data_IF_179297125320
#
_entry.id   IF_179297125320
#
_cell.length_a   1.000
_cell.length_b   1.000
_cell.length_c   1.000
_cell.angle_alpha   90.00
_cell.angle_beta   90.00
_cell.angle_gamma   90.00
#
_symmetry.space_group_name_H-M   'P 1'
#
loop_
_entity.id
_entity.type
_entity.pdbx_description
1 polymer ?
#
# COMPACT_ATOMS: atom_id res chain seq x y z
N UNK A 1 12.14 17.63 -14.66
CA UNK A 1 11.97 15.73 -14.60
C UNK A 1 10.80 15.41 -14.86
N UNK A 2 10.81 14.32 -14.98
CA UNK A 2 9.63 12.81 -15.21
C UNK A 2 9.78 11.89 -13.93
N UNK A 3 8.79 11.38 -12.93
CA UNK A 3 8.64 10.62 -12.41
C UNK A 3 7.45 9.22 -12.46
N UNK A 4 7.72 8.68 -12.58
CA UNK A 4 6.59 7.32 -12.61
C UNK A 4 6.92 6.21 -11.67
N UNK A 5 5.49 6.09 -10.92
CA UNK A 5 5.75 6.08 -9.62
C UNK A 5 4.55 4.14 -10.21
N UNK A 6 4.97 2.95 -9.63
CA UNK A 6 3.63 1.86 -9.73
C UNK A 6 2.41 2.32 -9.73
N UNK A 7 2.35 2.63 -8.65
CA UNK A 7 1.07 3.04 -7.61
C UNK A 7 0.45 4.40 -7.74
N UNK A 8 -0.72 4.57 -7.55
CA UNK A 8 -0.85 6.45 -7.06
C UNK A 8 -0.58 6.51 -5.46
N UNK A 9 -0.58 5.83 -4.88
CA UNK A 9 -0.13 5.85 -3.36
C UNK A 9 1.86 6.59 -3.55
N UNK A 10 2.28 5.78 -4.05
CA UNK A 10 3.87 6.16 -4.12
C UNK A 10 3.70 7.35 -4.85
N UNK A 11 2.74 7.63 -6.28
CA UNK A 11 2.60 8.94 -6.86
C UNK A 11 2.40 10.29 -5.98
N UNK A 12 1.52 10.01 -5.53
CA UNK A 12 0.82 11.31 -4.26
C UNK A 12 2.29 11.32 -3.36
N UNK A 13 2.73 10.47 -2.89
CA UNK A 13 3.72 11.12 -1.70
C UNK A 13 4.92 11.31 -2.98
N UNK A 14 5.83 11.20 -4.34
CA UNK A 14 6.03 11.54 -4.95
C UNK A 14 5.44 13.49 -5.25
N UNK A 15 4.53 13.63 -5.95
CA UNK A 15 4.17 14.81 -5.84
C UNK A 15 4.66 16.03 -4.57
N UNK A 16 3.95 14.98 -3.51
CA UNK A 16 4.56 15.95 -2.10
C UNK A 16 5.74 16.33 -2.00
N UNK A 17 6.75 15.82 -2.69
CA UNK A 17 7.88 15.99 -2.70
C UNK A 17 8.78 16.98 -3.78
N UNK A 18 8.00 16.43 -5.16
CA UNK A 18 8.47 16.95 -6.23
C UNK A 18 8.22 18.23 -6.67
N UNK A 19 6.67 18.02 -6.36
CA UNK A 19 5.73 19.84 -6.57
C UNK A 19 5.84 19.74 -7.81
N UNK A 20 5.72 20.91 -8.36
CA UNK A 20 5.89 21.87 -9.79
C UNK A 20 7.10 21.78 -10.36
N UNK A 21 8.12 21.06 -9.54
CA UNK A 21 9.45 20.20 -10.70
C UNK A 21 9.35 19.35 -11.61
N UNK A 22 8.32 18.52 -11.35
CA UNK A 22 8.42 17.22 -12.07
C UNK A 22 6.92 16.91 -12.27
N UNK A 23 6.19 16.69 -13.91
CA UNK A 23 5.56 15.64 -14.03
C UNK A 23 5.43 14.25 -13.37
N UNK A 24 4.27 13.85 -12.39
CA UNK A 24 4.57 12.62 -11.64
C UNK A 24 2.92 11.90 -12.55
N UNK A 25 3.65 10.79 -13.09
CA UNK A 25 2.57 9.58 -13.36
C UNK A 25 2.73 8.04 -12.70
N UNK A 26 1.25 7.90 -13.08
CA UNK A 26 1.12 5.99 -12.83
C UNK A 26 1.52 5.02 -13.66
N UNK A 27 1.75 3.94 -13.73
CA UNK A 27 1.89 2.88 -14.46
C UNK A 27 0.06 2.00 -14.00
N UNK A 28 0.49 1.76 -13.05
CA UNK A 28 -0.82 0.85 -12.74
C UNK A 28 -2.32 2.53 -12.96
N UNK A 29 -3.22 1.94 -13.68
CA UNK A 29 -4.22 2.97 -13.85
C UNK A 29 -5.30 3.40 -12.46
N UNK A 30 -5.83 4.06 -12.21
CA UNK A 30 -6.76 4.68 -11.16
C UNK A 30 -7.73 3.71 -11.24
N UNK A 31 -8.48 3.04 -9.98
CA UNK A 31 -9.54 2.04 -10.22
C UNK A 31 -9.75 0.37 -10.70
N UNK A 32 -7.87 0.61 -11.09
CA UNK A 32 -7.63 -0.97 -11.02
C UNK A 32 -6.81 -1.71 -9.90
N UNK A 33 -6.95 -2.78 -9.87
CA UNK A 33 -6.69 -3.13 -8.48
C UNK A 33 -4.91 -3.58 -8.91
N UNK A 34 -4.14 -3.08 -8.08
CA UNK A 34 -3.14 -3.00 -8.07
C UNK A 34 -1.81 -4.39 -8.25
N UNK A 35 -2.23 -5.47 -7.14
CA UNK A 35 -2.15 -7.19 -7.01
C UNK A 35 -2.54 -7.51 -8.13
N UNK A 36 -3.48 -7.31 -8.64
CA UNK A 36 -4.10 -8.03 -10.55
C UNK A 36 -3.66 -7.52 -11.40
N UNK A 37 -3.01 -6.39 -11.14
CA UNK A 37 -2.22 -5.84 -12.38
C UNK A 37 -1.59 -6.52 -13.56
N UNK A 38 -1.80 -6.80 -14.29
CA UNK A 38 -0.96 -7.27 -15.46
C UNK A 38 -0.31 -6.70 -16.53
N UNK A 39 1.06 -5.67 -16.75
CA UNK A 39 1.26 -5.00 -17.69
C UNK A 39 1.39 -5.43 -19.00
N UNK A 40 0.29 -4.23 -19.77
CA UNK A 40 0.90 -4.63 -21.24
C UNK A 40 2.11 -3.83 -22.04
N UNK A 41 2.07 -4.29 -23.10
CA UNK A 41 3.58 -3.54 -23.99
C UNK A 41 3.31 -2.12 -23.92
N UNK A 42 1.72 -1.69 -24.39
CA UNK A 42 1.85 -0.57 -24.56
C UNK A 42 2.23 0.34 -22.92
N UNK A 43 2.08 -0.05 -22.01
CA UNK A 43 2.77 0.17 -20.86
C UNK A 43 4.05 0.88 -20.89
N UNK A 44 5.03 0.25 -21.39
CA UNK A 44 6.43 0.38 -21.94
C UNK A 44 6.88 1.92 -22.27
N UNK A 45 5.64 2.63 -22.86
CA UNK A 45 5.51 3.84 -23.19
C UNK A 45 5.65 5.04 -21.94
N UNK A 46 5.02 4.69 -20.83
CA UNK A 46 4.53 5.00 -19.21
C UNK A 46 6.71 5.49 -19.19
N UNK A 47 7.56 4.86 -19.51
CA UNK A 47 8.42 4.65 -18.85
C UNK A 47 9.69 5.89 -19.61
N UNK A 48 8.98 6.26 -20.68
CA UNK A 48 9.48 6.82 -22.11
C UNK A 48 9.94 8.14 -21.30
N UNK A 49 11.56 8.82 -20.97
CA UNK A 49 11.43 10.16 -20.14
C UNK A 49 11.38 9.78 -19.30
N UNK A 50 11.59 8.71 -18.49
CA UNK A 50 11.46 9.19 -17.04
C UNK A 50 12.63 9.10 -16.18
N UNK A 51 13.07 10.06 -15.59
CA UNK A 51 13.96 10.67 -14.59
C UNK A 51 14.04 10.10 -13.52
N UNK A 52 13.28 9.56 -12.71
CA UNK A 52 13.11 8.80 -11.94
C UNK A 52 11.55 7.76 -11.86
N UNK A 53 12.04 6.74 -11.35
CA UNK A 53 11.35 5.46 -11.11
C UNK A 53 10.81 4.92 -9.66
N UNK A 54 9.68 4.84 -9.23
CA UNK A 54 9.59 4.57 -7.35
C UNK A 54 8.44 3.40 -7.74
N UNK A 55 9.02 2.44 -6.83
CA UNK A 55 8.04 1.14 -7.42
C UNK A 55 8.10 0.68 -5.81
N UNK A 56 6.65 -0.04 -5.10
CA UNK A 56 6.42 -0.44 -3.77
C UNK A 56 7.62 -1.11 -3.56
N UNK A 57 8.32 -2.23 -4.41
CA UNK A 57 9.33 -3.83 -3.84
C UNK A 57 8.54 -4.97 -3.24
N UNK A 58 8.77 -5.52 -2.37
CA UNK A 58 8.99 -6.66 -1.62
C UNK A 58 7.79 -7.69 -2.31
N UNK A 59 8.30 -7.66 -4.09
CA UNK A 59 7.18 -8.42 -5.04
C UNK A 59 5.68 -7.66 -5.11
N UNK A 60 5.08 -6.84 -4.52
CA UNK A 60 4.42 -6.51 -5.24
C UNK A 60 4.05 -6.02 -6.78
N UNK A 61 5.23 -5.61 -7.36
CA UNK A 61 5.14 -4.38 -8.27
C UNK A 61 6.21 -5.45 -9.33
N UNK A 62 6.44 -7.15 -8.98
CA UNK A 62 7.32 -7.73 -9.67
C UNK A 62 7.90 -7.64 -11.21
N UNK A 63 5.89 -7.24 -12.08
CA UNK A 63 6.40 -7.38 -13.98
C UNK A 63 7.14 -6.01 -13.80
N UNK A 64 7.36 -4.78 -13.13
CA UNK A 64 8.18 -4.09 -13.46
C UNK A 64 9.35 -4.12 -13.96
N UNK A 65 9.91 -5.15 -13.10
CA UNK A 65 11.33 -5.47 -14.07
C UNK A 65 11.33 -5.69 -15.21
N UNK A 66 10.41 -6.43 -15.52
CA UNK A 66 10.15 -7.06 -17.20
C UNK A 66 10.16 -5.47 -17.68
N UNK A 67 9.86 -4.87 -17.71
CA UNK A 67 9.33 -3.46 -18.12
C UNK A 67 10.60 -2.76 -18.10
N UNK A 68 11.57 -2.26 -17.14
CA UNK A 68 12.40 -2.20 -16.93
C UNK A 68 13.47 -2.48 -17.78
N UNK A 69 13.80 -3.77 -17.74
CA UNK A 69 14.60 -4.67 -18.88
C UNK A 69 14.33 -4.33 -20.00
N UNK A 70 13.44 -4.47 -20.76
CA UNK A 70 13.00 -3.97 -22.21
C UNK A 70 12.70 -2.49 -22.03
N UNK A 71 12.35 -1.58 -21.45
CA UNK A 71 12.95 -0.10 -21.64
C UNK A 71 14.55 -0.06 -21.61
N UNK A 72 15.19 -0.71 -20.97
CA UNK A 72 17.14 -0.66 -21.47
C UNK A 72 17.75 0.56 -20.51
N UNK A 73 16.85 1.51 -20.13
CA UNK A 73 17.67 3.01 -20.01
C UNK A 73 17.91 2.62 -17.90
N UNK A 74 19.75 2.66 -18.10
CA UNK A 74 20.11 2.21 -17.10
C UNK A 74 19.79 3.52 -15.79
N UNK A 75 19.46 4.48 -15.90
CA UNK A 75 19.33 5.41 -15.58
C UNK A 75 18.75 5.35 -14.29
N UNK A 76 17.21 4.45 -14.69
CA UNK A 76 15.93 4.40 -13.86
C UNK A 76 15.75 2.62 -13.48
N UNK A 77 16.87 2.12 -13.96
CA UNK A 77 16.86 0.55 -13.56
C UNK A 77 17.15 0.05 -12.31
N UNK A 78 17.31 -0.75 -11.87
CA UNK A 78 17.88 -1.06 -10.71
C UNK A 78 19.39 -0.99 -10.08
N UNK A 79 19.35 0.11 -9.14
CA UNK A 79 21.22 0.18 -9.06
C UNK A 79 21.27 1.71 -9.60
N UNK A 80 20.42 2.62 -10.68
CA UNK A 80 20.85 3.94 -11.20
C UNK A 80 20.21 5.02 -10.06
N UNK A 81 20.42 5.70 -10.46
CA UNK A 81 20.14 6.91 -9.68
C UNK A 81 18.79 7.58 -9.63
N UNK A 82 18.56 7.12 -10.51
CA UNK A 82 16.75 7.40 -10.56
C UNK A 82 15.88 6.46 -10.39
N UNK A 83 16.65 5.39 -9.90
CA UNK A 83 15.77 3.80 -9.55
C UNK A 83 15.48 4.23 -8.03
N UNK A 84 14.24 4.19 -7.58
CA UNK A 84 13.60 4.04 -5.91
C UNK A 84 12.30 2.55 -5.76
N UNK A 85 13.45 2.05 -4.96
CA UNK A 85 12.55 1.16 -3.91
C UNK A 85 12.07 1.45 -2.50
N UNK A 86 10.17 1.93 -2.62
CA UNK A 86 10.14 2.69 -1.73
C UNK A 86 10.27 1.56 -0.45
N UNK A 87 10.49 0.24 -0.39
CA UNK A 87 10.73 -0.92 0.79
C UNK A 87 11.57 -0.43 1.67
N UNK A 88 12.58 -0.14 1.18
CA UNK A 88 13.84 0.16 1.53
C UNK A 88 13.85 0.72 2.69
N UNK A 89 14.49 0.15 3.92
CA UNK A 89 14.35 1.10 5.76
C UNK A 89 12.82 1.00 6.29
N UNK A 90 11.52 0.21 5.91
CA UNK A 90 11.07 0.28 5.69
C UNK A 90 10.71 -0.84 7.29
N UNK A 91 10.24 -0.25 8.44
CA UNK A 91 10.07 -1.42 8.98
C UNK A 91 8.95 -2.90 8.89
N UNK A 92 9.34 -3.87 8.28
CA UNK A 92 8.80 -4.90 7.73
C UNK A 92 7.65 -5.92 8.34
N UNK A 93 6.33 -5.70 8.41
CA UNK A 93 5.76 -7.02 9.07
C UNK A 93 5.56 -8.14 8.14
N UNK A 94 4.77 -9.23 8.92
CA UNK A 94 4.77 -10.27 8.13
C UNK A 94 5.98 -10.89 7.58
N UNK A 95 7.27 -11.16 7.81
CA UNK A 95 8.41 -11.17 7.13
C UNK A 95 8.44 -13.07 7.29
N UNK A 96 8.24 -13.63 6.06
CA UNK A 96 8.08 -14.87 5.34
C UNK A 96 9.78 -15.45 5.85
N UNK A 97 9.55 -16.56 7.00
CA UNK A 97 10.78 -17.41 7.23
C UNK A 97 11.34 -17.00 8.72
N UNK A 98 10.88 -15.59 9.24
CA UNK A 98 11.14 -15.44 10.49
C UNK A 98 10.08 -16.43 11.51
N UNK A 99 10.22 -16.92 12.47
CA UNK A 99 10.15 -18.40 13.80
C UNK A 99 8.61 -17.75 14.07
N UNK A 100 8.20 -16.83 14.21
CA UNK A 100 7.18 -15.89 14.91
C UNK A 100 5.81 -15.83 14.39
N UNK A 101 5.52 -16.60 13.51
CA UNK A 101 4.07 -17.52 13.68
C UNK A 101 3.67 -18.45 12.90
N UNK A 102 3.62 -19.38 13.51
CA UNK A 102 3.43 -20.93 12.63
C UNK A 102 1.52 -20.64 11.91
N UNK A 103 0.77 -19.39 12.28
CA UNK A 103 -0.26 -19.20 11.70
C UNK A 103 -0.47 -18.80 10.16
N UNK A 104 0.69 -17.93 9.99
CA UNK A 104 0.87 -17.86 8.69
C UNK A 104 1.80 -18.55 7.51
N UNK A 105 0.63 -19.74 7.42
CA UNK A 105 0.76 -20.77 6.29
C UNK A 105 0.06 -20.47 5.26
N UNK A 106 -0.40 -19.48 5.32
CA UNK A 106 -1.44 -18.98 4.01
C UNK A 106 -0.48 -18.20 2.87
N UNK A 107 -0.39 -19.24 2.06
CA UNK A 107 0.00 -18.79 0.53
C UNK A 107 -0.34 -17.47 -0.01
N UNK A 108 -0.15 -16.50 0.59
CA UNK A 108 0.27 -15.16 -0.44
C UNK A 108 1.07 -14.85 -1.09
N UNK A 109 1.16 -14.94 -2.32
CA UNK A 109 2.19 -14.59 -3.23
C UNK A 109 3.26 -13.38 -3.17
N UNK A 110 2.89 -12.94 -2.23
CA UNK A 110 3.33 -11.13 -1.60
C UNK A 110 4.69 -12.16 -1.19
N UNK A 111 6.29 -11.44 -1.60
CA UNK A 111 7.45 -11.53 -1.45
C UNK A 111 7.84 -12.26 -0.13
N UNK A 112 8.92 -10.97 0.51
CA UNK A 112 9.14 -11.54 1.50
C UNK A 112 8.18 -11.43 2.96
N UNK A 113 7.88 -10.11 3.28
CA UNK A 113 6.80 -9.61 3.59
C UNK A 113 5.73 -8.56 3.09
N UNK A 114 4.72 -8.67 4.00
CA UNK A 114 3.64 -7.50 3.81
C UNK A 114 4.04 -6.73 2.93
N UNK A 115 3.32 -6.64 1.85
CA UNK A 115 3.73 -4.90 0.91
C UNK A 115 3.06 -3.62 1.17
N UNK A 116 2.24 -3.83 2.01
CA UNK A 116 1.04 -2.58 2.40
C UNK A 116 1.38 -1.64 3.38
N UNK A 117 2.89 -1.16 3.01
CA UNK A 117 3.62 -0.65 4.51
C UNK A 117 3.09 0.94 4.10
N UNK A 118 2.76 1.69 3.30
CA UNK A 118 1.94 3.07 2.88
C UNK A 118 1.12 3.46 3.68
N UNK A 119 0.07 2.26 3.96
CA UNK A 119 -0.88 2.16 5.01
C UNK A 119 -0.35 2.77 6.51
N UNK A 120 0.36 2.26 7.16
CA UNK A 120 1.31 3.11 8.32
C UNK A 120 1.66 4.99 7.65
N UNK A 121 1.18 5.97 7.91
CA UNK A 121 1.56 7.53 7.62
C UNK A 121 2.55 7.25 7.71
N UNK A 122 3.05 6.84 8.94
CA UNK A 122 4.46 6.97 9.66
C UNK A 122 5.33 6.68 8.39
N UNK A 123 5.37 5.62 7.88
CA UNK A 123 6.22 5.43 6.34
C UNK A 123 6.44 6.07 5.29
N UNK A 124 5.64 7.12 5.09
CA UNK A 124 5.83 7.84 4.22
C UNK A 124 6.78 8.73 4.43
N UNK A 125 7.21 9.06 5.58
CA UNK A 125 9.04 10.32 6.09
C UNK A 125 9.69 9.08 5.26
N UNK A 126 9.90 7.58 5.55
CA UNK A 126 10.58 6.94 4.98
C UNK A 126 10.96 6.88 3.04
N UNK A 127 9.95 7.02 2.74
CA UNK A 127 9.51 6.80 1.28
C UNK A 127 9.64 8.07 0.57
N UNK A 128 8.79 9.25 1.31
CA UNK A 128 9.95 10.35 0.64
C UNK A 128 10.95 10.92 1.01
N UNK A 129 11.55 10.17 1.70
CA UNK A 129 13.15 10.32 2.04
C UNK A 129 13.81 10.06 1.31
N UNK A 130 13.25 8.68 0.84
CA UNK A 130 13.94 7.71 -0.85
C UNK A 130 13.67 8.56 -1.95
N UNK A 131 12.67 8.84 -2.04
CA UNK A 131 11.88 9.71 -3.53
C UNK A 131 12.94 11.17 -3.53
N UNK A 132 12.77 11.74 -2.65
CA UNK A 132 13.77 13.19 -2.23
C UNK A 132 15.33 12.97 -2.62
N UNK A 133 16.00 11.80 -2.28
CA UNK A 133 17.31 11.60 -2.20
C UNK A 133 17.43 11.11 -3.87
N UNK A 134 16.64 10.44 -4.52
CA UNK A 134 16.68 10.68 -6.30
C UNK A 134 16.06 11.29 -6.74
N UNK A 135 15.57 12.21 -6.60
CA UNK A 135 15.15 13.39 -6.79
C UNK A 135 16.46 14.52 -7.25
N UNK A 136 16.99 14.46 -5.85
CA UNK A 136 18.20 15.14 -5.83
C UNK A 136 19.46 14.75 -6.53
N UNK A 137 19.59 13.25 -6.71
CA UNK A 137 20.18 12.76 -7.57
C UNK A 137 20.57 12.87 -9.37
N UNK A 138 19.30 13.17 -9.60
CA UNK A 138 18.86 13.51 -10.99
C UNK A 138 18.64 14.97 -11.54
N UNK A 139 18.66 15.76 -10.07
CA UNK A 139 18.38 17.33 -10.35
C UNK A 139 19.19 17.84 -9.47
N UNK A 140 20.16 17.84 -9.11
CA UNK A 140 20.98 18.33 -8.15
C UNK A 140 20.48 19.88 -7.64
N UNK A 141 20.24 20.78 -8.64
CA UNK A 141 19.92 22.22 -8.73
C UNK A 141 18.50 22.09 -8.21
N UNK A 142 17.70 21.20 -8.41
CA UNK A 142 16.55 21.12 -7.38
C UNK A 142 16.24 20.84 -5.94
N UNK A 143 17.42 20.80 -5.18
CA UNK A 143 17.76 20.20 -3.89
C UNK A 143 16.51 20.91 -3.11
N UNK A 144 17.29 22.35 -3.10
CA UNK A 144 16.64 22.87 -1.87
C UNK A 144 15.27 22.99 -1.77
N UNK A 145 14.63 23.26 -3.17
CA UNK A 145 13.20 23.07 -3.10
C UNK A 145 12.37 21.89 -2.83
N UNK A 146 13.33 20.24 -3.23
CA UNK A 146 12.81 19.34 -3.06
C UNK A 146 12.78 19.03 -1.99
N UNK A 147 13.39 19.27 -0.85
CA UNK A 147 13.54 19.46 0.58
C UNK A 147 12.61 20.19 1.33
N UNK A 148 12.30 21.61 1.05
CA UNK A 148 11.31 22.23 1.55
C UNK A 148 10.05 21.72 1.03
N UNK A 149 9.50 21.06 0.13
CA UNK A 149 8.17 20.31 0.02
C UNK A 149 8.06 19.43 0.67
N UNK A 150 9.21 18.51 0.79
CA UNK A 150 9.20 17.14 1.60
C UNK A 150 8.87 17.94 3.37
N UNK A 151 9.91 19.02 3.23
CA UNK A 151 9.77 18.87 4.81
C UNK A 151 8.31 19.53 4.91
N UNK A 152 7.17 20.40 4.31
CA UNK A 152 6.23 20.92 4.34
C UNK A 152 4.90 19.73 4.88
N UNK A 153 5.10 18.84 3.89
CA UNK A 153 4.79 17.86 3.61
C UNK A 153 4.71 17.28 4.90
N UNK A 154 5.97 16.56 5.52
CA UNK A 154 6.06 15.95 6.45
C UNK A 154 5.34 16.69 8.24
N UNK A 155 5.80 18.48 8.09
CA UNK A 155 5.08 19.08 9.01
C UNK A 155 3.21 18.72 9.11
N UNK A 156 2.79 18.71 8.15
CA UNK A 156 1.43 18.55 7.91
C UNK A 156 0.74 17.40 8.37
N UNK A 157 1.58 16.21 7.82
CA UNK A 157 1.75 14.74 7.96
C UNK A 157 1.57 14.51 9.67
N UNK A 158 2.58 14.95 10.12
CA UNK A 158 2.64 14.55 11.59
C UNK A 158 1.58 15.16 12.34
N UNK A 159 0.98 16.70 12.54
CA UNK A 159 0.08 17.24 12.68
C UNK A 159 -1.55 16.33 12.84
N UNK A 160 -2.05 15.74 11.03
CA UNK A 160 -2.71 15.24 10.68
C UNK A 160 -2.55 13.36 11.65
N UNK A 161 -1.58 13.16 11.67
CA UNK A 161 -1.71 11.96 12.67
C UNK A 161 -1.91 11.51 14.04
N UNK A 162 -1.21 12.99 14.55
CA UNK A 162 -1.54 13.18 15.80
C UNK A 162 -3.45 13.35 16.19
N UNK A 163 -3.46 13.97 15.58
CA UNK A 163 -5.61 13.91 15.22
C UNK A 163 -5.66 12.63 15.01
N UNK A 164 -5.37 11.98 14.34
CA UNK A 164 -5.96 10.12 13.95
C UNK A 164 -5.98 9.24 15.07
N UNK A 165 -4.82 9.58 15.96
CA UNK A 165 -4.44 9.07 16.60
C UNK A 165 -5.23 9.21 18.13
N UNK A 166 -5.79 10.40 18.47
CA UNK A 166 -6.75 11.20 19.28
C UNK A 166 -7.92 10.42 18.83
N UNK A 167 -8.86 10.30 17.25
CA UNK A 167 -10.16 9.91 17.12
C UNK A 167 -10.02 8.54 17.09
N UNK A 168 -8.72 7.37 16.99
CA UNK A 168 -9.09 6.43 17.26
C UNK A 168 -8.31 5.80 18.75
N UNK A 169 -8.19 6.91 19.40
CA UNK A 169 -7.55 6.26 20.93
C UNK A 169 -8.49 5.56 21.80
N UNK A 170 -10.34 6.18 21.78
CA UNK A 170 -11.62 5.27 22.09
C UNK A 170 -11.51 3.59 21.18
N UNK A 171 -10.83 3.50 20.44
CA UNK A 171 -10.68 2.03 19.56
C UNK A 171 -9.40 1.08 19.97
N UNK A 172 -8.65 1.61 20.63
CA UNK A 172 -7.82 0.80 20.23
C UNK A 172 -7.92 -1.01 21.58
N UNK A 173 -7.23 -1.75 20.59
CA UNK A 173 -7.56 -3.03 20.78
C UNK A 173 -8.71 -3.11 20.25
N UNK A 174 -9.63 -2.72 19.53
CA UNK A 174 -10.72 -3.02 18.64
C UNK A 174 -10.53 -4.65 17.50
N UNK A 175 -11.36 -5.15 17.66
CA UNK A 175 -11.32 -6.55 16.76
C UNK A 175 -11.70 -6.20 15.84
N UNK A 176 -11.11 -6.46 14.51
CA UNK A 176 -11.96 -6.27 13.22
C UNK A 176 -11.65 -7.63 12.24
N UNK A 177 -12.25 -7.94 11.54
CA UNK A 177 -11.89 -8.85 10.24
C UNK A 177 -11.90 -7.75 9.04
N UNK A 178 -11.28 -8.24 8.51
CA UNK A 178 -10.73 -7.62 7.30
C UNK A 178 -11.16 -8.69 6.13
N UNK A 179 -11.76 -8.16 4.80
CA UNK A 179 -11.40 -8.78 3.39
C UNK A 179 -10.53 -9.57 2.87
N UNK A 180 -9.61 -8.48 2.93
CA UNK A 180 -7.96 -9.25 2.39
C UNK A 180 -7.07 -8.77 3.68
N UNK A 181 -5.97 -9.24 3.18
CA UNK A 181 -4.67 -8.99 4.24
C UNK A 181 -4.12 -7.20 3.96
N UNK A 182 -4.56 -6.73 3.96
CA UNK A 182 -4.49 -5.25 3.48
C UNK A 182 -3.48 -4.32 4.74
N UNK A 183 -4.46 -4.90 6.05
CA UNK A 183 -4.22 -3.63 7.04
C UNK A 183 -3.64 -3.92 7.92
N UNK A 184 -2.06 -4.94 8.07
CA UNK A 184 -1.50 -5.26 8.78
C UNK A 184 -0.43 -3.65 9.55
N UNK A 185 -0.56 -3.05 8.80
CA UNK A 185 0.60 -1.53 8.67
C UNK A 185 -0.21 -0.44 9.80
N UNK A 186 -1.69 -0.44 8.87
CA UNK A 186 -2.87 0.81 10.23
C UNK A 186 -3.08 -0.18 11.13
N UNK A 187 -3.41 -1.38 11.32
CA UNK A 187 -3.76 -1.82 12.44
C UNK A 187 -2.47 -2.00 13.40
N UNK A 188 -1.19 -2.54 12.91
CA UNK A 188 -0.10 -2.11 13.95
C UNK A 188 0.23 -0.24 14.54
N UNK A 189 -0.32 0.68 13.66
CA UNK A 189 0.05 2.42 13.79
C UNK A 189 -1.27 2.56 14.93
N UNK A 190 -2.56 2.19 14.67
CA UNK A 190 -3.65 2.52 15.82
C UNK A 190 -3.54 1.73 16.52
N UNK A 191 -3.09 0.80 16.77
CA UNK A 191 -3.34 -0.33 17.73
C UNK A 191 -5.00 -1.37 17.67
N UNK A 192 -5.08 -1.63 16.88
CA UNK A 192 -6.27 -2.44 16.34
C UNK A 192 -5.89 -3.73 15.97
N UNK A 193 -6.74 -4.56 16.01
CA UNK A 193 -6.24 -6.28 16.06
C UNK A 193 -7.02 -6.75 14.28
N UNK A 194 -6.66 -6.77 13.69
CA UNK A 194 -7.13 -7.74 12.94
C UNK A 194 -7.33 -8.84 13.07
N UNK A 195 -8.31 -9.76 13.44
CA UNK A 195 -8.49 -10.88 13.69
C UNK A 195 -8.31 -12.19 12.50
N UNK A 196 -9.01 -12.27 11.81
CA UNK A 196 -8.81 -13.03 10.41
C UNK A 196 -9.44 -12.25 9.51
N UNK A 197 -8.91 -12.78 8.12
CA UNK A 197 -9.21 -12.02 6.88
C UNK A 197 -10.32 -13.21 5.99
N UNK A 198 -11.01 -12.77 5.55
CA UNK A 198 -12.20 -12.99 4.56
C UNK A 198 -11.49 -13.93 3.72
N UNK A 199 -10.73 -13.45 2.86
CA UNK A 199 -9.89 -14.49 1.76
C UNK A 199 -8.73 -14.67 2.10
N UNK A 200 -8.31 -16.27 1.95
CA UNK A 200 -7.14 -16.44 2.67
C UNK A 200 -6.08 -16.38 1.31
N UNK A 201 -6.42 -16.58 0.48
CA UNK A 201 -5.64 -16.49 -0.90
C UNK A 201 -6.75 -15.59 -1.77
N UNK A 202 -5.68 -14.30 -2.69
CA UNK A 202 -6.06 -13.35 -3.30
C UNK A 202 -6.64 -14.09 -4.55
N UNK A 203 -7.80 -13.63 -4.59
CA UNK A 203 -8.25 -13.85 -5.63
C UNK A 203 -9.73 -15.17 -6.02
N UNK A 204 -9.18 -15.97 -4.42
CA UNK A 204 -9.88 -16.97 -4.31
C UNK A 204 -11.14 -16.59 -3.32
N UNK A 205 -12.81 -17.60 -3.58
CA UNK A 205 -13.81 -17.20 -3.26
C UNK A 205 -13.44 -17.88 -1.95
N UNK A 206 -13.76 -17.18 -0.47
CA UNK A 206 -14.00 -18.17 0.51
C UNK A 206 -15.15 -19.31 0.72
N UNK A 207 -14.62 -20.42 0.81
CA UNK A 207 -15.33 -21.19 1.53
C UNK A 207 -16.45 -21.50 1.79
N UNK A 208 -17.84 -22.23 2.02
CA UNK A 208 -18.82 -22.04 3.06
C UNK A 208 -18.39 -22.21 4.08
N UNK A 209 -17.84 -23.22 5.02
CA UNK A 209 -17.05 -23.67 5.44
C UNK A 209 -16.01 -22.74 6.53
N UNK A 210 -15.11 -21.75 5.28
CA UNK A 210 -14.14 -20.61 6.18
C UNK A 210 -15.19 -20.16 6.54
N UNK A 211 -16.47 -19.35 5.91
CA UNK A 211 -17.31 -18.41 5.99
C UNK A 211 -17.87 -18.75 7.27
N UNK A 212 -18.38 -19.91 7.37
CA UNK A 212 -19.08 -20.49 8.84
C UNK A 212 -18.00 -20.58 10.01
N UNK A 213 -16.73 -20.88 9.92
CA UNK A 213 -15.58 -20.43 10.87
C UNK A 213 -15.88 -19.36 11.40
N UNK A 214 -15.54 -18.09 10.56
CA UNK A 214 -15.52 -16.47 10.52
C UNK A 214 -16.85 -16.51 11.74
N UNK A 215 -17.78 -16.29 11.05
CA UNK A 215 -19.05 -16.06 11.51
C UNK A 215 -19.15 -16.46 12.82
N UNK A 216 -18.61 -17.85 13.48
CA UNK A 216 -18.41 -18.43 14.91
C UNK A 216 -17.58 -17.45 15.60
N UNK A 217 -16.05 -17.03 15.19
CA UNK A 217 -14.83 -16.66 15.65
C UNK A 217 -15.40 -14.47 15.85
N UNK A 218 -16.18 -14.23 14.71
CA UNK A 218 -17.37 -12.95 14.88
C UNK A 218 -17.66 -12.60 15.94
N UNK A 219 -19.19 -14.12 16.13
CA UNK A 219 -19.63 -14.02 17.33
C UNK A 219 -19.20 -13.78 18.63
N UNK A 220 -18.19 -15.37 18.34
CA UNK A 220 -17.68 -15.37 19.87
C UNK A 220 -16.88 -14.05 20.61
N UNK A 221 -16.11 -13.80 19.44
CA UNK A 221 -15.16 -12.52 20.45
C UNK A 221 -16.05 -11.18 19.69
N UNK A 222 -17.28 -10.97 19.78
CA UNK A 222 -17.74 -9.90 20.04
C UNK A 222 -17.45 -8.35 19.07
N UNK A 223 -16.59 -9.12 17.74
CA UNK A 223 -15.95 -8.43 16.58
C UNK A 223 -17.68 -7.58 15.97
N UNK A 224 -17.39 -6.19 15.93
CA UNK A 224 -18.56 -5.18 15.40
C UNK A 224 -18.24 -5.10 14.04
N UNK A 225 -16.99 -4.91 13.48
CA UNK A 225 -16.59 -4.27 12.32
C UNK A 225 -16.27 -5.45 11.37
N UNK A 226 -16.63 -5.31 10.19
CA UNK A 226 -15.44 -6.04 8.96
C UNK A 226 -15.26 -4.62 8.15
N UNK A 227 -14.02 -4.65 7.82
CA UNK A 227 -13.66 -4.01 6.77
C UNK A 227 -13.13 -4.26 5.82
N UNK A 228 -13.39 -3.81 4.55
CA UNK A 228 -13.75 -3.86 3.28
C UNK A 228 -13.29 -3.10 2.30
N UNK A 229 -12.79 -3.63 1.43
CA UNK A 229 -11.69 -3.36 0.07
C UNK A 229 -12.69 -2.75 -0.66
N UNK A 230 -12.98 -1.22 -1.85
CA UNK A 230 -14.04 -0.62 -2.46
C UNK A 230 -13.82 -1.65 -3.65
N UNK A 231 -13.55 -1.94 -4.10
CA UNK A 231 -13.13 -3.26 -5.05
C UNK A 231 -13.32 -4.76 -5.17
N UNK A 232 -13.65 -4.93 -3.88
CA UNK A 232 -13.30 -6.37 -3.58
C UNK A 232 -15.03 -7.02 -3.61
N UNK A 233 -15.16 -8.45 -3.85
CA UNK A 233 -16.46 -8.65 -4.07
C UNK A 233 -17.34 -8.81 -2.83
N UNK A 234 -18.04 -8.30 -2.20
CA UNK A 234 -18.61 -7.69 -1.48
C UNK A 234 -19.85 -9.01 -0.95
N UNK A 235 -20.26 -10.07 -1.61
CA UNK A 235 -20.59 -10.82 -0.96
C UNK A 235 -20.75 -11.81 0.41
N UNK A 236 -19.30 -11.85 0.51
CA UNK A 236 -19.09 -12.43 1.58
C UNK A 236 -19.58 -11.64 2.57
N UNK A 237 -18.49 -10.55 2.57
CA UNK A 237 -18.69 -9.79 3.74
C UNK A 237 -20.04 -9.59 4.32
N UNK A 238 -21.21 -8.80 3.13
CA UNK A 238 -22.69 -9.06 3.33
C UNK A 238 -23.40 -10.15 3.92
N UNK A 239 -22.67 -11.61 3.85
CA UNK A 239 -23.32 -12.68 4.25
C UNK A 239 -23.47 -12.56 5.78
N UNK A 240 -21.30 -12.41 6.44
CA UNK A 240 -21.30 -12.27 7.33
C UNK A 240 -21.61 -11.69 7.98
N UNK A 241 -21.81 -10.15 7.60
CA UNK A 241 -22.70 -8.92 8.49
C UNK A 241 -23.87 -9.39 8.65
N UNK A 242 -24.87 -10.02 7.74
CA UNK A 242 -26.41 -10.11 8.03
C UNK A 242 -26.16 -11.49 9.15
N UNK A 243 -25.24 -12.72 8.88
CA UNK A 243 -25.30 -13.31 10.09
C UNK A 243 -24.76 -13.23 11.76
N UNK A 244 -23.89 -12.31 11.78
CA UNK A 244 -23.65 -11.97 12.89
C UNK A 244 -23.73 -10.76 13.97
N UNK A 245 -24.45 -9.41 13.08
CA UNK A 245 -24.81 -8.42 12.97
C UNK A 245 -23.44 -7.16 13.02
N UNK A 246 -22.40 -7.74 12.57
CA UNK A 246 -21.18 -7.20 12.57
C UNK A 246 -21.78 -5.61 10.97
N UNK A 247 -20.96 -4.65 11.15
CA UNK A 247 -21.05 -3.77 9.73
C UNK A 247 -19.69 -3.87 8.91
N UNK A 248 -20.63 -3.70 7.85
CA UNK A 248 -19.21 -3.48 6.42
C UNK A 248 -19.10 -1.96 6.64
N UNK A 249 -17.62 -1.85 6.98
CA UNK A 249 -16.95 -0.33 6.33
C UNK A 249 -16.16 -1.22 5.73
N UNK A 250 -16.64 -0.01 4.21
CA UNK A 250 -15.56 -0.07 2.82
C UNK A 250 -14.43 0.99 3.49
N UNK A 251 -13.22 0.34 3.33
CA UNK A 251 -11.83 1.58 3.23
C UNK A 251 -11.27 1.39 2.45
N UNK A 252 -11.01 2.48 1.71
CA UNK A 252 -9.79 2.38 0.29
C UNK A 252 -8.31 2.04 0.80
N UNK A 253 -7.89 0.94 0.50
CA UNK A 253 -6.74 1.35 1.01
C UNK A 253 -5.66 1.72 0.15
N UNK A 254 -5.97 3.18 -0.83
CA UNK A 254 -5.29 3.57 -1.88
C UNK A 254 -5.97 4.82 -2.12
N UNK A 255 -4.96 5.88 -2.26
CA UNK A 255 -5.72 7.30 -2.79
C UNK A 255 -6.02 7.20 -4.18
N UNK A 256 -6.13 5.92 -5.12
CA UNK A 256 -6.61 5.83 -6.66
C UNK A 256 -8.26 5.04 -6.54
N UNK A 257 -8.50 4.65 -5.14
CA UNK A 257 -9.66 3.96 -5.15
C UNK A 257 -11.10 5.29 -4.51
N UNK A 258 -10.47 6.00 -4.03
CA UNK A 258 -11.01 7.51 -3.89
C UNK A 258 -11.47 7.99 -4.78
N UNK A 259 -12.32 8.46 -5.13
CA UNK A 259 -12.97 9.90 -5.77
C UNK A 259 -12.64 10.80 -5.44
N UNK A 260 -11.76 11.81 -6.27
CA UNK A 260 -10.55 12.64 -5.60
C UNK A 260 -11.76 13.85 -5.21
N UNK A 261 -12.08 14.31 -4.11
CA UNK A 261 -12.99 15.15 -3.17
C UNK A 261 -12.74 16.59 -4.27
#
# INVERSE_FOLDING_TARGET
MRVVATTGDLASLARAVVGDLAQVETIIPPAADPEAFEPRPSDLARLKGASVVVRVGLGYDHWLDKLLSMHGDAAINRGGAGYVDASVGIPLLEVKGSSVDPANRDGHAHGLANPHYWLDPANAEIITGAIAEAGIRVAPEAAAKIIANRDGFLSRLKADLAEWEQLLAAHRAARLVAYHNTWPYFARRFRLNIVDVIEIKEGVTPSPARLAKLAATIREQKIRVIVHEPFEPEEASQLLARRTGAVVVKLAPSVASVATL
#
